data_IF_509479584193
#
_entry.id   IF_509479584193
#
_cell.length_a   1.000
_cell.length_b   1.000
_cell.length_c   1.000
_cell.angle_alpha   90.00
_cell.angle_beta   90.00
_cell.angle_gamma   90.00
#
_symmetry.space_group_name_H-M   'P 1'
#
loop_
_entity.id
_entity.type
_entity.pdbx_description
1 polymer ?
#
# COMPACT_ATOMS: atom_id res chain seq x y z
N UNK A 1 -8.20 21.15 -18.30
CA UNK A 1 -7.17 20.88 -17.54
C UNK A 1 -7.49 19.68 -17.27
N UNK A 2 -7.12 18.67 -17.20
CA UNK A 2 -7.19 17.41 -16.86
C UNK A 2 -5.81 16.87 -15.69
N UNK A 3 -5.93 17.94 -15.01
CA UNK A 3 -4.26 17.63 -13.91
C UNK A 3 -5.35 17.27 -12.47
N UNK A 4 -4.35 16.12 -12.47
CA UNK A 4 -4.54 15.79 -10.90
C UNK A 4 -3.95 14.52 -10.56
N UNK A 5 -3.63 14.37 -9.57
CA UNK A 5 -2.67 12.95 -9.20
C UNK A 5 -3.13 11.99 -9.60
N UNK A 6 -4.31 11.64 -9.35
CA UNK A 6 -4.93 10.58 -10.27
C UNK A 6 -4.72 10.23 -11.83
N UNK A 7 -4.33 10.73 -12.25
CA UNK A 7 -4.38 10.54 -13.48
C UNK A 7 -2.72 9.44 -13.63
N UNK A 8 -1.47 10.15 -12.77
CA UNK A 8 -0.32 9.51 -12.18
C UNK A 8 -0.42 8.48 -11.84
N UNK A 9 -1.63 7.92 -11.08
CA UNK A 9 -1.75 6.77 -10.48
C UNK A 9 -2.70 5.66 -11.65
N UNK A 10 -3.40 6.23 -12.72
CA UNK A 10 -3.97 5.64 -13.76
C UNK A 10 -2.65 4.88 -14.35
N UNK A 11 -1.98 5.83 -14.66
CA UNK A 11 -0.50 5.52 -15.79
C UNK A 11 0.01 4.43 -15.22
N UNK A 12 0.24 4.20 -14.16
CA UNK A 12 0.84 2.88 -13.62
C UNK A 12 0.56 1.49 -14.51
N UNK A 13 -0.70 1.60 -14.60
CA UNK A 13 -1.02 0.17 -15.67
C UNK A 13 -0.72 0.29 -16.73
N UNK A 14 -0.40 1.56 -17.43
CA UNK A 14 -0.45 1.33 -19.27
C UNK A 14 0.39 2.72 -19.56
N UNK A 15 1.72 2.60 -19.58
CA UNK A 15 2.41 3.44 -20.03
C UNK A 15 2.38 3.91 -21.26
N UNK A 16 3.37 4.66 -22.01
CA UNK A 16 3.25 4.78 -23.55
C UNK A 16 3.56 3.71 -24.39
N UNK A 17 3.64 2.81 -23.63
CA UNK A 17 4.56 1.27 -24.30
C UNK A 17 2.86 0.69 -24.79
N UNK A 18 3.28 0.20 -26.13
CA UNK A 18 2.25 -0.89 -26.79
C UNK A 18 2.61 -2.49 -25.97
N UNK A 19 1.12 -3.02 -25.03
CA UNK A 19 1.99 -4.02 -24.85
C UNK A 19 0.96 -5.32 -25.15
N UNK A 20 1.11 -6.62 -25.81
CA UNK A 20 0.40 -7.74 -25.77
C UNK A 20 -0.06 -7.95 -25.19
N UNK A 21 -1.29 -8.34 -25.22
CA UNK A 21 -2.03 -9.05 -23.69
C UNK A 21 -2.63 -10.14 -24.72
N UNK A 22 -2.82 -11.79 -23.70
CA UNK A 22 -3.21 -12.77 -24.38
C UNK A 22 -4.95 -12.30 -23.50
N UNK A 23 -5.99 -12.81 -24.30
CA UNK A 23 -7.17 -12.42 -23.50
C UNK A 23 -7.67 -13.43 -23.91
N UNK A 24 -8.57 -14.56 -23.73
CA UNK A 24 -9.66 -15.24 -24.15
C UNK A 24 -10.54 -14.83 -24.82
N UNK A 25 -10.90 -15.33 -25.87
CA UNK A 25 -12.04 -15.12 -27.20
C UNK A 25 -13.43 -15.07 -26.36
N UNK A 26 -14.52 -15.34 -26.66
CA UNK A 26 -15.97 -15.89 -26.31
C UNK A 26 -16.16 -17.52 -26.68
N UNK A 27 -15.24 -17.87 -27.28
CA UNK A 27 -14.61 -19.18 -27.96
C UNK A 27 -14.00 -19.79 -26.28
N UNK A 28 -13.31 -19.01 -25.79
CA UNK A 28 -12.29 -19.87 -24.73
C UNK A 28 -10.89 -20.31 -25.79
N UNK A 29 -10.68 -19.32 -26.77
CA UNK A 29 -9.19 -19.14 -27.12
C UNK A 29 -8.29 -18.41 -27.17
N UNK A 30 -7.02 -18.38 -26.46
CA UNK A 30 -5.93 -17.38 -26.27
C UNK A 30 -5.75 -16.48 -27.60
N UNK A 31 -6.27 -14.95 -27.30
CA UNK A 31 -6.06 -14.17 -28.75
C UNK A 31 -5.45 -12.82 -28.04
N UNK A 32 -4.04 -12.78 -28.89
CA UNK A 32 -3.29 -11.70 -28.76
C UNK A 32 -4.17 -10.50 -28.83
N UNK A 33 -4.20 -9.69 -27.65
CA UNK A 33 -4.84 -8.08 -27.83
C UNK A 33 -4.05 -6.96 -27.62
N UNK A 34 -4.00 -6.04 -28.20
CA UNK A 34 -2.68 -4.70 -28.32
C UNK A 34 -3.54 -4.34 -27.37
N UNK A 35 -2.87 -3.86 -26.59
CA UNK A 35 -3.18 -2.73 -25.29
C UNK A 35 -2.63 -1.91 -24.99
N UNK A 36 -2.99 -0.43 -25.93
CA UNK A 36 -2.50 0.63 -25.76
C UNK A 36 -2.35 1.86 -24.42
N UNK A 37 -1.63 2.12 -23.74
CA UNK A 37 -1.67 2.87 -22.82
C UNK A 37 -2.46 3.76 -22.80
N UNK A 38 -3.05 4.52 -21.87
CA UNK A 38 -3.65 5.33 -21.69
C UNK A 38 -4.05 6.87 -21.81
N UNK A 39 -2.26 7.00 -21.34
CA UNK A 39 -1.56 7.99 -21.75
C UNK A 39 -1.03 8.44 -23.10
N UNK A 40 -0.72 7.50 -24.09
CA UNK A 40 -0.77 7.31 -25.28
C UNK A 40 -1.95 7.85 -26.15
N UNK A 41 -3.07 7.37 -25.86
CA UNK A 41 -4.68 7.45 -26.01
C UNK A 41 -5.02 8.52 -25.76
N UNK A 42 -4.19 9.01 -25.17
CA UNK A 42 -4.45 10.92 -24.74
C UNK A 42 -4.30 11.68 -25.61
N UNK A 43 -2.36 11.16 -25.31
CA UNK A 43 -1.64 12.02 -26.24
C UNK A 43 -2.47 11.93 -27.73
N UNK A 44 -2.29 10.83 -28.25
CA UNK A 44 -2.68 10.84 -29.38
C UNK A 44 -4.03 11.26 -29.86
N UNK A 45 -5.12 11.67 -28.94
CA UNK A 45 -6.37 11.88 -29.05
C UNK A 45 -6.40 13.75 -29.14
N UNK A 46 -5.28 14.25 -28.45
CA UNK A 46 -5.22 15.89 -28.46
C UNK A 46 -3.68 16.02 -28.66
N UNK A 47 -3.39 16.02 -29.55
CA UNK A 47 -2.05 15.77 -30.21
C UNK A 47 -1.24 17.60 -30.01
N UNK A 48 -1.74 18.75 -30.16
CA UNK A 48 -1.77 20.25 -29.47
C UNK A 48 -1.94 20.42 -28.57
N UNK A 49 -1.98 19.81 -27.33
CA UNK A 49 -2.52 20.03 -25.95
C UNK A 49 -1.12 19.92 -25.37
N UNK A 50 -0.70 20.89 -24.41
CA UNK A 50 0.26 20.49 -23.44
C UNK A 50 0.00 19.81 -22.42
N UNK A 51 0.57 19.37 -22.05
CA UNK A 51 0.82 18.76 -20.81
C UNK A 51 1.72 18.77 -19.69
N UNK A 52 1.27 19.11 -18.80
CA UNK A 52 1.89 19.05 -17.25
C UNK A 52 1.75 18.10 -16.06
N UNK A 53 2.63 17.91 -15.77
CA UNK A 53 1.77 16.79 -14.37
C UNK A 53 2.61 17.21 -13.06
N UNK A 54 1.73 17.31 -11.91
CA UNK A 54 2.31 17.25 -10.68
C UNK A 54 2.15 16.16 -9.78
N UNK A 55 3.47 15.61 -9.38
CA UNK A 55 3.44 14.38 -8.43
C UNK A 55 4.34 14.93 -7.42
N UNK A 56 4.33 13.49 -6.16
CA UNK A 56 4.78 13.57 -5.28
C UNK A 56 5.86 12.50 -4.83
N UNK A 57 5.76 11.31 -5.81
CA UNK A 57 5.84 10.31 -6.49
C UNK A 57 6.60 10.31 -7.79
N UNK A 58 7.43 10.51 -8.47
CA UNK A 58 7.58 10.24 -9.83
C UNK A 58 8.23 9.24 -9.83
N UNK A 59 7.85 8.85 -10.79
CA UNK A 59 7.92 6.91 -11.12
C UNK A 59 9.62 7.07 -12.59
N UNK A 60 10.54 6.33 -12.14
CA UNK A 60 11.74 6.36 -13.09
C UNK A 60 11.96 4.99 -13.50
N UNK A 61 11.60 4.24 -14.22
CA UNK A 61 11.58 2.69 -14.24
C UNK A 61 11.70 1.98 -16.26
N UNK A 62 12.74 1.33 -16.58
CA UNK A 62 12.70 1.12 -17.96
C UNK A 62 11.53 1.18 -18.45
N UNK A 63 9.92 0.71 -17.82
CA UNK A 63 9.14 0.51 -19.08
C UNK A 63 8.37 1.66 -18.67
N UNK A 64 8.27 2.45 -17.58
CA UNK A 64 7.87 3.64 -17.07
C UNK A 64 8.80 4.62 -16.49
N UNK A 65 8.02 5.97 -17.52
CA UNK A 65 8.99 6.84 -16.68
C UNK A 65 8.19 7.92 -17.13
N UNK A 66 8.15 8.67 -15.74
CA UNK A 66 7.34 10.04 -15.88
C UNK A 66 7.70 11.41 -16.64
N UNK A 67 8.90 11.19 -16.88
CA UNK A 67 9.73 12.10 -17.92
C UNK A 67 9.62 11.92 -19.53
N UNK A 68 8.84 10.76 -20.07
CA UNK A 68 8.67 10.11 -20.92
C UNK A 68 7.20 10.78 -21.46
N UNK A 69 6.28 10.92 -20.75
CA UNK A 69 5.10 10.57 -20.59
C UNK A 69 4.73 12.41 -20.48
N UNK A 70 5.71 13.59 -19.55
CA UNK A 70 5.50 14.64 -19.33
C UNK A 70 6.63 15.34 -19.51
N UNK A 71 7.79 15.19 -19.95
CA UNK A 71 8.69 16.01 -20.66
C UNK A 71 9.72 16.10 -19.72
N UNK A 72 10.74 17.12 -19.18
CA UNK A 72 11.67 17.63 -18.05
C UNK A 72 11.32 17.99 -17.04
N UNK A 73 11.47 17.72 -15.51
CA UNK A 73 11.17 18.39 -14.54
C UNK A 73 11.43 19.94 -14.79
N UNK A 74 9.81 20.35 -14.67
CA UNK A 74 10.38 22.17 -14.28
C UNK A 74 10.50 22.45 -13.44
N UNK A 75 10.17 22.02 -12.33
CA UNK A 75 10.92 22.08 -10.63
C UNK A 75 10.92 21.09 -10.26
N UNK A 76 11.76 20.74 -8.97
CA UNK A 76 11.70 19.56 -7.95
C UNK A 76 11.44 20.66 -6.76
N UNK A 77 10.54 20.26 -5.73
CA UNK A 77 10.74 20.43 -4.63
C UNK A 77 10.50 18.24 -3.58
N UNK A 78 11.44 18.08 -3.38
CA UNK A 78 11.96 16.98 -2.70
C UNK A 78 11.77 17.22 -1.19
N UNK A 79 11.53 15.72 -0.21
CA UNK A 79 11.41 15.73 0.67
C UNK A 79 12.20 16.24 1.75
N UNK A 80 13.71 16.29 1.33
CA UNK A 80 14.80 17.39 2.17
C UNK A 80 14.37 18.40 2.21
N UNK A 81 14.51 19.02 1.36
CA UNK A 81 14.00 20.53 1.10
C UNK A 81 12.57 20.66 1.52
N UNK A 82 11.63 19.65 1.58
CA UNK A 82 10.07 19.98 2.71
C UNK A 82 10.36 20.18 4.38
N UNK A 83 11.57 19.47 4.31
CA UNK A 83 11.88 19.18 5.84
C UNK A 83 12.75 20.31 6.10
N UNK A 84 13.69 20.63 5.81
CA UNK A 84 14.55 22.21 5.94
C UNK A 84 13.38 23.54 5.64
N UNK A 85 12.54 23.36 4.74
CA UNK A 85 11.90 24.75 5.07
C UNK A 85 10.70 24.60 6.12
N UNK A 86 10.66 23.71 6.54
CA UNK A 86 9.22 23.08 8.03
C UNK A 86 8.31 22.66 7.34
N UNK A 87 7.87 22.25 6.11
CA UNK A 87 6.31 22.23 5.74
C UNK A 87 6.44 20.82 5.62
N UNK A 88 7.02 20.02 6.15
CA UNK A 88 6.98 18.38 6.30
C UNK A 88 8.07 17.69 7.91
N UNK A 89 7.30 16.77 8.19
CA UNK A 89 8.31 16.00 9.68
C UNK A 89 9.34 15.49 8.62
N UNK A 90 10.47 15.22 9.35
CA UNK A 90 11.85 13.80 8.70
C UNK A 90 10.55 12.76 9.36
N UNK A 91 10.92 11.77 8.54
CA UNK A 91 10.81 10.41 8.58
C UNK A 91 11.78 9.73 9.26
N UNK A 92 11.40 9.07 10.51
CA UNK A 92 12.43 7.57 10.68
C UNK A 92 12.19 6.24 10.22
N UNK A 93 13.20 5.79 9.89
CA UNK A 93 12.89 4.26 9.75
C UNK A 93 13.82 3.71 10.69
N UNK A 94 12.93 2.88 10.69
CA UNK A 94 13.57 1.36 12.07
C UNK A 94 12.92 -0.27 11.08
N UNK A 95 14.26 -0.53 10.93
CA UNK A 95 13.74 -1.98 10.64
C UNK A 95 13.90 -2.93 11.96
N UNK A 96 12.86 -3.29 12.29
CA UNK A 96 12.48 -4.29 13.45
C UNK A 96 12.52 -5.96 13.20
N UNK A 97 13.46 -6.50 13.08
CA UNK A 97 13.71 -7.99 13.01
C UNK A 97 12.98 -8.49 14.34
N UNK A 98 11.83 -8.70 13.62
CA UNK A 98 11.25 -9.81 14.48
C UNK A 98 11.96 -11.59 14.62
N UNK A 99 12.29 -11.81 15.81
CA UNK A 99 12.59 -12.89 15.85
C UNK A 99 12.06 -13.93 15.27
N UNK A 100 11.14 -13.93 14.38
CA UNK A 100 10.90 -15.03 13.52
C UNK A 100 11.79 -16.37 13.27
N UNK A 101 11.48 -17.40 13.84
CA UNK A 101 12.33 -18.41 13.30
C UNK A 101 11.99 -18.80 11.80
N UNK A 102 12.39 -18.10 10.95
CA UNK A 102 12.18 -18.33 9.75
C UNK A 102 13.56 -19.04 9.72
N UNK A 103 12.91 -20.03 8.44
CA UNK A 103 14.37 -21.26 8.08
C UNK A 103 14.79 -20.35 7.39
N UNK A 104 15.97 -20.65 6.78
CA UNK A 104 16.82 -20.03 5.50
C UNK A 104 15.87 -20.43 4.26
N UNK A 105 14.58 -21.41 4.08
CA UNK A 105 14.07 -21.23 3.14
C UNK A 105 12.52 -20.29 2.97
N UNK A 106 12.60 -20.07 3.93
CA UNK A 106 11.69 -18.70 4.30
C UNK A 106 12.00 -17.42 3.93
N UNK A 107 13.51 -17.39 4.60
CA UNK A 107 14.08 -15.80 3.81
C UNK A 107 14.33 -16.02 2.18
N UNK A 108 14.55 -16.93 1.66
CA UNK A 108 15.23 -16.87 0.44
C UNK A 108 13.70 -17.07 -0.35
N UNK A 109 12.72 -17.22 0.06
CA UNK A 109 11.18 -16.88 -0.17
C UNK A 109 10.69 -15.34 -0.39
N UNK A 110 11.40 -14.62 0.76
CA UNK A 110 11.33 -13.02 0.71
C UNK A 110 12.00 -12.52 -0.40
N UNK A 111 13.13 -12.75 -0.37
CA UNK A 111 14.17 -12.22 -1.51
C UNK A 111 13.69 -12.54 -2.63
N UNK A 112 12.95 -13.27 -3.22
CA UNK A 112 12.49 -14.10 -4.51
C UNK A 112 11.55 -12.79 -4.45
N UNK A 113 10.67 -12.79 -3.77
CA UNK A 113 9.12 -12.22 -4.02
C UNK A 113 9.32 -10.86 -4.01
N UNK A 114 10.77 -9.93 -3.31
CA UNK A 114 11.35 -8.82 -3.88
C UNK A 114 11.86 -8.58 -4.89
N UNK A 115 12.50 -9.46 -5.32
CA UNK A 115 13.13 -9.73 -6.92
C UNK A 115 11.91 -9.59 -8.09
N UNK A 116 10.93 -10.27 -7.43
CA UNK A 116 9.66 -11.03 -8.53
C UNK A 116 8.83 -9.42 -8.52
N UNK A 117 8.90 -8.49 -7.63
CA UNK A 117 8.35 -6.75 -7.50
C UNK A 117 9.15 -6.12 -8.48
N UNK A 118 10.75 -6.44 -8.14
CA UNK A 118 11.50 -5.55 -9.03
C UNK A 118 11.59 -5.36 -10.59
N UNK A 119 11.51 -6.84 -10.99
CA UNK A 119 10.85 -7.26 -12.59
C UNK A 119 9.57 -7.00 -12.74
N UNK A 120 9.16 -6.53 -13.70
CA UNK A 120 8.03 -6.97 -14.95
C UNK A 120 7.92 -8.03 -15.30
N UNK A 121 7.39 -9.18 -14.90
CA UNK A 121 7.66 -10.62 -15.13
C UNK A 121 6.54 -10.65 -16.56
N UNK A 122 7.11 -11.81 -17.54
CA UNK A 122 6.16 -12.55 -18.20
C UNK A 122 5.28 -13.34 -17.83
N UNK A 123 4.12 -14.27 -18.30
CA UNK A 123 2.97 -14.29 -17.86
C UNK A 123 2.89 -15.89 -17.61
N UNK A 124 4.38 -16.81 -17.41
CA UNK A 124 5.18 -17.79 -16.72
C UNK A 124 5.57 -17.56 -15.72
N UNK A 125 6.20 -16.54 -15.54
CA UNK A 125 6.55 -16.14 -13.97
C UNK A 125 5.64 -15.69 -13.09
N UNK A 126 3.89 -15.32 -13.96
CA UNK A 126 2.77 -14.78 -13.02
C UNK A 126 2.35 -16.02 -12.39
N UNK A 127 2.45 -17.53 -12.79
CA UNK A 127 1.97 -19.07 -12.33
C UNK A 127 2.78 -18.93 -11.34
N UNK A 128 4.31 -18.80 -11.79
CA UNK A 128 5.12 -19.32 -10.25
C UNK A 128 5.46 -18.19 -9.61
N UNK A 129 5.06 -16.95 -9.49
CA UNK A 129 4.88 -16.07 -8.27
C UNK A 129 3.59 -16.46 -7.70
N UNK A 130 2.54 -16.42 -8.43
CA UNK A 130 1.74 -16.75 -7.50
C UNK A 130 1.40 -18.02 -6.95
N UNK A 131 2.23 -19.25 -6.93
CA UNK A 131 2.61 -20.17 -5.93
C UNK A 131 3.58 -19.79 -4.77
N UNK A 132 4.63 -19.10 -5.02
CA UNK A 132 5.33 -18.51 -4.20
C UNK A 132 4.89 -17.02 -3.04
N UNK A 133 3.79 -16.29 -3.72
CA UNK A 133 2.73 -15.32 -2.92
C UNK A 133 2.17 -15.71 -1.95
N UNK A 134 1.67 -17.39 -2.41
CA UNK A 134 0.82 -18.26 -1.59
C UNK A 134 1.21 -18.73 -0.11
N UNK A 135 2.86 -19.30 -0.63
CA UNK A 135 3.85 -19.72 0.44
C UNK A 135 3.54 -18.66 1.46
N UNK A 136 4.25 -17.67 0.98
CA UNK A 136 4.32 -16.59 1.39
C UNK A 136 3.49 -15.89 2.32
N UNK A 137 2.21 -16.19 1.90
CA UNK A 137 0.90 -15.87 2.54
C UNK A 137 0.95 -16.84 3.73
N UNK A 138 1.38 -17.94 3.98
CA UNK A 138 1.30 -18.82 5.01
C UNK A 138 2.21 -19.22 5.58
N UNK A 139 3.13 -18.56 5.16
CA UNK A 139 4.73 -18.51 6.30
C UNK A 139 3.86 -16.49 7.53
N UNK A 140 3.95 -15.94 6.80
CA UNK A 140 3.79 -14.62 7.56
C UNK A 140 1.98 -14.70 7.91
N UNK A 141 1.45 -15.42 7.55
CA UNK A 141 -0.01 -15.42 8.43
C UNK A 141 0.13 -16.82 9.66
N UNK A 142 0.86 -17.49 9.74
CA UNK A 142 1.32 -18.33 10.26
C UNK A 142 1.27 -17.87 11.96
N UNK A 143 0.26 -18.81 12.78
CA UNK A 143 -0.77 -17.92 13.76
C UNK A 143 0.46 -18.01 15.24
N UNK A 144 2.07 -18.36 15.34
CA UNK A 144 3.24 -17.84 15.65
C UNK A 144 3.88 -16.30 15.32
N UNK A 145 3.61 -16.33 13.59
CA UNK A 145 3.97 -15.49 13.45
C UNK A 145 3.46 -14.34 14.08
N UNK A 146 2.09 -14.21 13.71
CA UNK A 146 1.24 -13.27 14.02
C UNK A 146 1.03 -12.88 15.24
N UNK A 147 1.32 -13.96 16.26
CA UNK A 147 1.41 -13.83 17.77
C UNK A 147 2.65 -12.89 17.86
N UNK A 148 3.79 -13.38 17.37
CA UNK A 148 5.27 -12.58 17.89
C UNK A 148 4.92 -11.19 16.97
N UNK A 149 4.49 -11.13 15.90
CA UNK A 149 4.04 -9.63 15.24
C UNK A 149 3.74 -8.88 16.21
N UNK A 150 2.47 -8.81 16.51
CA UNK A 150 1.26 -8.32 17.16
C UNK A 150 2.12 -7.98 18.78
N UNK A 151 2.62 -8.80 19.46
CA UNK A 151 3.31 -8.94 20.37
C UNK A 151 4.31 -7.57 20.42
N UNK A 152 5.25 -7.63 19.48
CA UNK A 152 6.25 -6.84 19.33
C UNK A 152 5.52 -5.32 18.85
N UNK A 153 4.29 -5.85 18.25
CA UNK A 153 3.68 -4.30 17.56
C UNK A 153 3.14 -2.96 19.18
N UNK A 154 2.59 -4.18 19.91
CA UNK A 154 1.74 -3.72 21.00
C UNK A 154 2.67 -3.55 22.41
N UNK A 155 3.99 -3.94 22.63
CA UNK A 155 4.95 -3.24 22.60
C UNK A 155 5.51 -2.19 22.85
N UNK A 156 6.26 -1.74 21.41
CA UNK A 156 6.55 -0.79 20.68
C UNK A 156 5.79 0.54 20.84
N UNK A 157 4.26 0.12 20.43
CA UNK A 157 3.20 1.01 20.20
C UNK A 157 2.61 1.55 21.82
N UNK A 158 2.59 0.81 22.96
CA UNK A 158 2.00 0.65 24.10
C UNK A 158 3.25 2.02 24.97
N UNK A 159 4.35 0.87 25.20
CA UNK A 159 5.95 1.94 25.48
C UNK A 159 6.12 3.04 24.73
N UNK A 160 6.05 3.28 23.47
CA UNK A 160 6.73 4.34 22.72
C UNK A 160 5.91 5.42 21.79
N UNK A 161 4.64 5.22 21.58
CA UNK A 161 3.78 5.54 20.34
C UNK A 161 2.36 6.03 21.01
N UNK A 162 2.06 5.32 22.10
CA UNK A 162 0.72 5.62 22.27
C UNK A 162 -0.10 7.43 22.92
N UNK A 163 1.48 7.36 23.28
CA UNK A 163 1.70 8.76 24.16
C UNK A 163 2.51 10.13 23.12
N UNK A 164 3.02 9.29 22.14
CA UNK A 164 3.70 10.42 21.13
C UNK A 164 2.67 11.05 20.25
N UNK A 165 2.37 12.54 20.34
CA UNK A 165 1.16 13.37 19.86
C UNK A 165 0.18 12.78 20.30
N UNK A 166 -0.87 12.08 18.84
CA UNK A 166 -2.35 12.25 18.91
C UNK A 166 -2.09 10.22 19.13
N UNK A 167 -1.00 9.85 19.45
CA UNK A 167 -1.42 8.26 19.59
C UNK A 167 -1.71 7.53 18.12
N UNK A 168 -1.66 7.82 17.34
CA UNK A 168 -2.37 7.50 15.60
C UNK A 168 -1.37 6.83 15.67
N UNK A 169 -1.72 5.01 14.83
CA UNK A 169 -0.73 4.33 14.34
C UNK A 169 -1.29 3.50 12.97
N UNK A 170 -0.72 3.22 12.17
CA UNK A 170 -1.26 2.85 11.06
C UNK A 170 -0.60 1.17 11.19
N UNK A 171 -1.08 0.36 11.01
CA UNK A 171 -0.75 -1.12 10.39
C UNK A 171 -0.96 -1.93 8.82
N UNK A 172 0.24 -1.80 8.36
CA UNK A 172 0.05 -2.50 6.61
C UNK A 172 0.38 -3.67 6.72
N UNK A 173 -0.82 -4.38 6.53
CA UNK A 173 -1.17 -5.67 6.28
C UNK A 173 -0.33 -5.91 5.05
N UNK A 174 0.02 -7.59 5.25
CA UNK A 174 0.37 -8.26 3.70
C UNK A 174 -0.55 -8.27 2.88
N UNK A 175 -1.66 -8.83 3.14
CA UNK A 175 -3.13 -9.65 2.93
C UNK A 175 -3.97 -8.94 3.71
N UNK A 176 -5.77 -9.35 3.46
CA UNK A 176 -6.92 -9.17 4.26
C UNK A 176 -6.78 -10.45 4.93
N UNK A 177 -6.54 -11.38 4.82
CA UNK A 177 -6.56 -12.77 5.60
C UNK A 177 -5.77 -12.15 6.99
N UNK A 178 -4.37 -11.79 6.75
CA UNK A 178 -3.48 -11.76 7.63
C UNK A 178 -3.80 -10.54 8.55
N UNK A 179 -4.66 -9.42 7.93
CA UNK A 179 -5.06 -8.31 8.41
C UNK A 179 -6.07 -8.17 9.69
N UNK A 180 -7.06 -9.29 9.18
CA UNK A 180 -8.19 -10.30 10.27
C UNK A 180 -7.01 -10.62 11.02
N UNK A 181 -6.22 -11.51 10.89
CA UNK A 181 -5.51 -12.54 12.24
C UNK A 181 -4.89 -11.21 13.29
N UNK A 182 -4.25 -10.25 12.48
CA UNK A 182 -3.79 -9.09 13.31
C UNK A 182 -4.97 -8.55 14.14
N UNK A 183 -6.11 -8.25 13.76
CA UNK A 183 -7.08 -7.72 14.44
C UNK A 183 -7.85 -8.64 15.46
N UNK A 184 -7.97 -9.87 15.12
CA UNK A 184 -8.27 -10.45 16.30
C UNK A 184 -7.64 -10.78 16.94
N UNK A 185 -5.97 -10.81 16.82
CA UNK A 185 -5.35 -11.20 17.99
C UNK A 185 -5.08 -10.12 18.97
N UNK A 186 -4.96 -8.57 18.21
CA UNK A 186 -5.13 -7.50 19.32
C UNK A 186 -6.14 -7.51 19.99
N UNK A 187 -7.75 -7.96 19.57
CA UNK A 187 -8.56 -7.78 20.57
C UNK A 187 -8.04 -8.99 21.78
N UNK A 188 -7.77 -10.22 20.93
CA UNK A 188 -7.48 -11.47 22.26
C UNK A 188 -6.84 -10.55 23.60
N UNK A 189 -5.94 -9.76 23.08
CA UNK A 189 -4.57 -9.14 23.85
C UNK A 189 -5.52 -8.06 24.82
N UNK A 190 -6.00 -7.42 24.29
CA UNK A 190 -6.60 -6.14 24.38
C UNK A 190 -8.24 -6.19 24.45
N UNK A 191 -8.58 -6.80 24.98
CA UNK A 191 -10.17 -7.00 25.21
C UNK A 191 -11.00 -5.48 25.07
N UNK A 192 -10.37 -4.61 25.54
CA UNK A 192 -10.94 -3.28 25.50
C UNK A 192 -10.82 -2.59 24.41
N UNK A 193 -10.31 -2.58 22.99
CA UNK A 193 -9.79 -1.53 22.42
C UNK A 193 -10.73 -1.75 21.03
N UNK A 194 -12.16 -2.30 21.01
CA UNK A 194 -12.56 -2.66 19.63
C UNK A 194 -12.97 -1.47 19.19
N UNK A 195 -13.04 -0.52 20.25
CA UNK A 195 -13.45 1.02 19.44
C UNK A 195 -11.71 2.03 19.10
N UNK A 196 -10.82 1.17 20.00
CA UNK A 196 -9.14 2.16 19.47
C UNK A 196 -9.07 1.06 18.19
N UNK A 197 -9.00 0.29 17.77
CA UNK A 197 -8.86 -0.18 16.51
C UNK A 197 -9.61 -0.25 15.38
N UNK A 198 -9.26 -0.80 14.52
CA UNK A 198 -10.50 -0.68 13.24
C UNK A 198 -9.61 -1.35 11.73
N UNK A 199 -10.06 -2.37 11.31
CA UNK A 199 -9.58 -2.89 10.26
C UNK A 199 -10.40 -2.02 8.53
N UNK A 200 -9.88 -1.36 8.16
CA UNK A 200 -10.40 -0.43 6.59
C UNK A 200 -9.12 -1.74 5.30
N UNK A 201 -10.35 -2.20 4.77
CA UNK A 201 -10.07 -2.80 3.43
C UNK A 201 -11.34 -3.42 3.05
N UNK A 202 -11.43 -3.05 1.18
CA UNK A 202 -12.34 -3.65 0.28
C UNK A 202 -12.92 -4.74 1.02
N UNK A 203 -14.34 -5.06 0.98
CA UNK A 203 -15.02 -5.94 1.27
C UNK A 203 -15.09 -6.98 0.09
N UNK A 204 -15.39 -8.17 -0.15
CA UNK A 204 -15.44 -9.35 -1.21
C UNK A 204 -16.75 -10.15 -0.92
N UNK A 205 -17.61 -10.73 -2.28
CA UNK A 205 -18.40 -11.48 -1.63
C UNK A 205 -17.73 -13.22 -1.07
N UNK A 206 -16.16 -12.83 -1.35
CA UNK A 206 -15.87 -14.42 -1.11
C UNK A 206 -15.36 -14.16 0.76
N UNK A 207 -15.94 -13.28 1.13
CA UNK A 207 -15.38 -13.48 2.68
C UNK A 207 -16.25 -14.09 3.61
N UNK A 208 -15.56 -14.17 4.48
CA UNK A 208 -16.54 -15.37 5.57
C UNK A 208 -17.09 -14.51 6.25
N UNK A 209 -18.56 -14.67 6.64
CA UNK A 209 -19.64 -14.13 7.01
C UNK A 209 -19.17 -12.92 8.57
N UNK A 210 -18.39 -13.64 9.15
CA UNK A 210 -17.85 -12.77 10.53
C UNK A 210 -17.34 -11.76 10.27
N UNK A 211 -16.44 -11.55 8.99
CA UNK A 211 -15.92 -10.27 8.54
C UNK A 211 -16.68 -9.09 7.67
N UNK A 212 -17.84 -9.36 7.66
CA UNK A 212 -19.01 -8.56 6.98
C UNK A 212 -19.06 -7.39 7.99
N UNK A 213 -19.22 -7.99 9.51
CA UNK A 213 -19.56 -6.94 10.66
C UNK A 213 -18.44 -5.87 10.75
N UNK A 214 -16.97 -6.53 10.24
CA UNK A 214 -15.67 -5.66 11.08
C UNK A 214 -15.55 -4.75 9.75
N UNK A 215 -15.21 -5.14 8.33
CA UNK A 215 -15.28 -4.52 7.49
C UNK A 215 -15.92 -3.56 7.28
N UNK A 216 -17.34 -3.56 7.32
CA UNK A 216 -18.59 -2.76 7.10
C UNK A 216 -18.78 -2.39 5.49
N UNK A 217 -19.60 -1.94 5.28
CA UNK A 217 -20.00 -0.95 3.65
C UNK A 217 -19.27 -0.09 3.68
N UNK A 218 -19.13 1.06 2.38
CA UNK A 218 -18.77 2.23 2.08
C UNK A 218 -19.21 2.88 2.95
N UNK A 219 -20.05 3.51 3.53
CA UNK A 219 -20.34 4.22 4.76
C UNK A 219 -19.81 4.51 5.97
N UNK A 220 -19.47 2.66 6.35
CA UNK A 220 -18.92 2.53 7.38
C UNK A 220 -17.39 2.78 7.43
N UNK A 221 -17.25 2.68 6.14
CA UNK A 221 -15.40 3.39 6.38
C UNK A 221 -15.07 4.67 5.73
N UNK A 222 -16.31 5.36 5.59
CA UNK A 222 -16.18 6.90 5.23
C UNK A 222 -16.55 7.24 7.15
N UNK A 223 -16.96 6.42 8.02
CA UNK A 223 -17.11 7.00 9.29
C UNK A 223 -16.12 6.92 10.15
N UNK A 224 -14.92 5.47 9.44
CA UNK A 224 -13.78 5.43 10.19
C UNK A 224 -12.91 6.30 10.31
N UNK A 225 -12.99 6.92 8.52
CA UNK A 225 -12.13 7.66 7.91
C UNK A 225 -12.01 9.10 8.49
N UNK A 226 -13.78 9.69 9.12
CA UNK A 226 -13.69 10.45 9.98
C UNK A 226 -13.42 10.64 11.53
N UNK A 227 -13.23 9.38 11.95
CA UNK A 227 -12.89 9.15 13.35
C UNK A 227 -11.62 8.83 13.64
N UNK A 228 -10.65 8.10 12.53
CA UNK A 228 -9.09 8.57 12.28
C UNK A 228 -8.76 9.69 12.12
N UNK A 229 -9.50 10.53 11.50
CA UNK A 229 -8.89 11.99 11.49
C UNK A 229 -9.28 12.92 12.43
N UNK A 230 -10.18 12.57 13.63
CA UNK A 230 -10.53 13.44 14.42
C UNK A 230 -9.27 12.80 15.96
N UNK A 231 -8.68 13.79 16.28
CA UNK A 231 -7.52 13.34 17.71
C UNK A 231 -8.40 13.19 18.49
N UNK A 232 -9.36 13.40 19.26
CA UNK A 232 -10.13 13.43 20.34
C UNK A 232 -11.27 12.03 20.00
N UNK A 233 -11.28 11.20 19.16
CA UNK A 233 -11.53 10.10 18.80
C UNK A 233 -11.16 9.00 19.72
N UNK A 234 -11.72 8.01 19.85
CA UNK A 234 -10.79 6.69 20.44
C UNK A 234 -10.17 6.01 19.60
N UNK A 235 -10.33 5.83 18.36
CA UNK A 235 -9.97 4.91 16.77
C UNK A 235 -8.35 6.19 16.74
N UNK A 236 -7.49 4.86 17.39
CA UNK A 236 -5.85 5.41 17.39
C UNK A 236 -5.46 4.37 16.09
N UNK A 237 -5.89 3.29 16.07
CA UNK A 237 -5.20 2.12 15.33
C UNK A 237 -5.77 1.35 14.24
N UNK A 238 -5.18 2.09 12.76
CA UNK A 238 -5.97 1.50 11.52
C UNK A 238 -4.86 0.33 11.02
N UNK A 239 -5.74 -0.60 10.91
CA UNK A 239 -5.19 -1.87 9.89
C UNK A 239 -5.93 -1.82 8.84
N UNK A 240 -4.75 -1.82 7.93
CA UNK A 240 -5.00 -1.64 6.22
C UNK A 240 -4.35 -2.53 5.69
N UNK A 241 -5.10 -2.78 4.62
CA UNK A 241 -3.89 -3.48 3.09
C UNK A 241 -3.59 -2.99 1.89
N UNK A 242 -4.41 -1.77 1.27
CA UNK A 242 -3.58 -1.34 0.39
C UNK A 242 -4.96 0.26 0.26
N UNK A 243 -6.01 0.36 1.16
CA UNK A 243 -6.47 1.18 1.13
C UNK A 243 -6.10 2.03 2.45
N UNK A 244 -6.22 3.73 2.06
CA UNK A 244 -5.38 4.93 2.70
C UNK A 244 -4.07 5.04 2.31
N UNK A 245 -3.56 4.05 1.80
CA UNK A 245 -2.05 4.47 1.59
C UNK A 245 -2.09 5.53 0.29
N UNK A 246 -2.64 5.58 -0.29
CA UNK A 246 -2.80 6.32 -1.22
C UNK A 246 -4.83 7.50 -0.65
N UNK A 247 -4.23 8.69 -1.40
CA UNK A 247 -5.05 9.54 -1.23
C UNK A 247 -6.13 10.00 0.47
N UNK A 248 -5.78 10.01 1.31
CA UNK A 248 -6.34 9.75 2.31
C UNK A 248 -5.02 9.92 3.49
N UNK A 249 -5.37 11.60 3.80
CA UNK A 249 -4.38 12.15 4.58
C UNK A 249 -4.84 12.39 6.39
N UNK A 250 -3.90 12.19 6.78
CA UNK A 250 -4.11 12.51 8.03
C UNK A 250 -2.76 13.08 8.98
N UNK A 251 -2.88 14.23 8.66
CA UNK A 251 -1.33 14.80 9.60
C UNK A 251 -1.05 14.43 11.16
N UNK A 252 -1.69 14.03 11.58
CA UNK A 252 -1.32 13.55 12.81
C UNK A 252 -0.81 12.10 13.09
N UNK A 253 -1.03 11.26 12.18
CA UNK A 253 -0.61 9.96 11.74
C UNK A 253 0.90 10.03 12.17
N UNK A 254 1.73 9.52 12.97
CA UNK A 254 2.91 9.49 13.69
C UNK A 254 3.66 8.15 13.57
N UNK A 255 2.70 6.98 13.54
CA UNK A 255 3.91 5.69 12.92
C UNK A 255 3.03 5.16 12.02
N UNK A 256 4.03 3.80 11.23
CA UNK A 256 3.51 3.47 10.34
C UNK A 256 4.04 1.90 10.67
N UNK A 257 3.15 1.11 10.94
CA UNK A 257 3.85 -0.14 11.28
C UNK A 257 3.77 -1.10 9.79
N UNK A 258 4.83 -1.65 9.34
CA UNK A 258 4.89 -2.07 7.74
C UNK A 258 5.03 -3.32 7.79
N UNK A 259 3.79 -4.19 7.27
CA UNK A 259 3.81 -5.73 7.58
C UNK A 259 3.91 -6.39 6.11
N UNK A 260 4.14 -5.33 5.02
CA UNK A 260 4.23 -6.26 3.57
C UNK A 260 5.16 -5.61 2.95
N UNK A 261 6.02 -5.77 1.98
CA UNK A 261 7.02 -5.72 1.12
C UNK A 261 6.51 -5.10 -0.04
N UNK A 262 7.37 -3.87 0.47
CA UNK A 262 7.02 -2.42 -0.07
C UNK A 262 8.30 -1.97 -0.84
N UNK A 263 8.11 -1.41 -1.95
CA UNK A 263 9.33 -1.04 -3.33
C UNK A 263 8.86 -0.16 -3.67
N UNK A 264 9.88 1.17 -4.38
CA UNK A 264 9.63 2.22 -5.32
C UNK A 264 8.37 3.21 -4.75
N UNK A 265 7.64 3.22 -6.08
CA UNK A 265 6.42 4.64 -5.58
C UNK A 265 5.52 4.02 -4.34
N UNK A 266 5.33 2.75 -4.32
CA UNK A 266 3.90 2.26 -3.20
C UNK A 266 5.10 1.96 -1.85
N UNK A 267 6.34 2.11 -1.71
CA UNK A 267 6.41 2.69 -0.25
C UNK A 267 7.09 4.14 -0.37
N UNK A 268 7.14 5.09 -1.37
CA UNK A 268 7.05 6.49 -1.04
C UNK A 268 5.84 7.14 -0.74
N UNK A 269 4.45 6.17 -1.24
CA UNK A 269 3.45 6.74 -1.00
C UNK A 269 2.92 6.43 0.51
N UNK A 270 3.74 5.54 0.89
CA UNK A 270 3.45 4.69 2.06
C UNK A 270 4.44 5.72 3.48
N UNK A 271 5.56 6.27 3.10
CA UNK A 271 6.12 7.34 3.54
C UNK A 271 5.31 8.81 4.11
N UNK A 272 4.68 9.21 2.29
CA UNK A 272 4.38 10.49 2.30
C UNK A 272 2.99 10.72 3.15
N UNK A 273 2.67 9.50 4.10
CA UNK A 273 1.51 9.42 5.12
C UNK A 273 2.12 9.66 6.64
N UNK A 274 3.16 9.39 7.15
CA UNK A 274 3.39 9.88 8.35
C UNK A 274 4.27 10.87 8.31
N UNK A 275 4.54 11.61 6.98
CA UNK A 275 5.59 12.84 6.58
C UNK A 275 4.47 14.08 6.42
N UNK A 276 3.19 13.82 6.64
CA UNK A 276 2.50 15.09 6.87
C UNK A 276 2.51 16.05 8.06
N UNK A 277 2.60 17.30 7.67
CA UNK A 277 2.49 18.61 8.81
C UNK A 277 1.10 18.45 9.29
#
# INVERSE_FOLDING_TARGET
SLVGSEMCIRDRQYGLTEKIKMTKNEDGELVARKVIGTARIIRDTLPNATYIGFTGTPISREDRNTREVFGDYIDIYDMTQAVEDGATRPVYYESRVMKLKLDENTLKLIDTEYEIMAQNADADVIEKSKRELGQMEAILGHDDTIKSLVDDILDHYESYRENLLTGKAMIVAYSRAIAMKIYKRILEIRPGWEEKVAVVMTASNKDPEEWHSIIGNKRHKEELATKFKDNDSPLKIAIVVDMWLTGFDVPSLATMYVYKPMMGYNLMQAIARVNSC
#
